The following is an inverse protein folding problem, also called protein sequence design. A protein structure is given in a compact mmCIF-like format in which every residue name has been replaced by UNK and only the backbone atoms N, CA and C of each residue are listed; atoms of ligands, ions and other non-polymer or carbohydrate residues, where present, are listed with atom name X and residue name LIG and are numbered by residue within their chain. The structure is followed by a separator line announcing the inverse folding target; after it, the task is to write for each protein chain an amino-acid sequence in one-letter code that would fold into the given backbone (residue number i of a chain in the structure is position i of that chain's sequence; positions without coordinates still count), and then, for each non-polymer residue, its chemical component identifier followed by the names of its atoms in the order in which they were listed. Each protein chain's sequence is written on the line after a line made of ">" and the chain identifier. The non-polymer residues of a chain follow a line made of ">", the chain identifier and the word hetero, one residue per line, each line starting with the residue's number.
data_IF_337273302891
#
_entry.id   IF_337273302891
#
_cell.length_a   1.000
_cell.length_b   1.000
_cell.length_c   1.000
_cell.angle_alpha   90.00
_cell.angle_beta   90.00
_cell.angle_gamma   90.00
#
_symmetry.space_group_name_H-M   'P 1'
#
loop_
_entity.id
_entity.type
_entity.pdbx_description
1 polymer ?
#
# COMPACT_ATOMS: atom_id res chain seq x y z
N UNK A 1 -26.14 -10.15 -9.53
CA UNK A 1 -25.95 -10.26 -8.43
C UNK A 1 -24.89 -9.39 -7.68
N UNK A 2 -25.34 -7.95 -6.91
CA UNK A 2 -24.18 -7.17 -7.13
C UNK A 2 -23.49 -7.30 -5.68
N UNK A 3 -22.04 -8.20 -6.12
CA UNK A 3 -21.27 -8.05 -4.38
C UNK A 3 -20.56 -6.68 -4.00
N UNK A 4 -21.82 -6.28 -3.14
CA UNK A 4 -21.43 -5.01 -2.49
C UNK A 4 -20.34 -5.40 -1.50
N UNK A 5 -19.07 -4.97 -1.53
CA UNK A 5 -17.98 -4.49 -1.08
C UNK A 5 -18.50 -4.04 0.54
N UNK A 6 -18.82 -4.54 1.46
CA UNK A 6 -19.15 -4.18 2.63
C UNK A 6 -17.26 -3.43 2.35
N UNK A 7 -16.92 -2.26 3.00
CA UNK A 7 -15.80 -2.01 3.22
C UNK A 7 -15.75 -2.00 4.72
N UNK A 8 -15.09 -2.87 5.31
CA UNK A 8 -14.99 -2.95 6.19
C UNK A 8 -13.67 -2.43 7.65
N UNK A 9 -14.03 -0.94 7.87
CA UNK A 9 -12.68 -0.10 8.17
C UNK A 9 -12.70 -1.58 9.72
N UNK A 10 -11.31 -1.39 9.37
CA UNK A 10 -10.17 -1.86 10.25
C UNK A 10 -10.45 -1.31 11.67
N UNK A 11 -10.96 -1.85 12.37
CA UNK A 11 -11.24 -2.04 13.88
C UNK A 11 -10.44 -2.63 14.70
N UNK A 12 -9.68 -2.06 15.70
CA UNK A 12 -8.97 -3.22 16.61
C UNK A 12 -9.48 -4.56 17.03
N UNK A 13 -8.57 -5.29 17.45
CA UNK A 13 -9.14 -6.92 17.08
C UNK A 13 -9.75 -6.87 18.26
N UNK A 14 -10.70 -7.59 19.17
CA UNK A 14 -11.22 -7.74 20.19
C UNK A 14 -10.36 -9.43 20.79
N UNK A 15 -10.51 -9.49 21.98
CA UNK A 15 -9.61 -10.36 22.70
C UNK A 15 -9.80 -11.69 22.23
N UNK A 16 -11.34 -12.36 21.80
CA UNK A 16 -11.79 -13.29 21.28
C UNK A 16 -11.03 -13.60 20.00
N UNK A 17 -11.10 -12.43 19.04
CA UNK A 17 -10.59 -12.65 17.61
C UNK A 17 -8.92 -12.34 18.24
N UNK A 18 -8.38 -11.64 18.88
CA UNK A 18 -7.05 -12.06 19.39
C UNK A 18 -6.52 -13.40 19.14
N UNK A 19 -7.77 -14.42 20.11
CA UNK A 19 -6.83 -15.72 20.75
C UNK A 19 -6.95 -16.48 19.19
N UNK A 20 -8.13 -16.29 18.53
CA UNK A 20 -8.66 -17.08 17.20
C UNK A 20 -7.46 -16.89 16.34
N UNK A 21 -6.99 -15.62 16.20
CA UNK A 21 -5.68 -14.96 15.40
C UNK A 21 -4.20 -15.56 16.01
N UNK A 22 -4.25 -15.94 17.23
CA UNK A 22 -2.63 -16.54 17.71
C UNK A 22 -2.62 -18.37 16.97
N UNK A 23 -4.05 -18.59 17.44
CA UNK A 23 -3.99 -19.91 17.28
C UNK A 23 -3.98 -20.46 15.89
N UNK A 24 -4.62 -19.60 15.00
CA UNK A 24 -4.42 -19.91 13.30
C UNK A 24 -3.34 -19.31 12.97
N UNK A 25 -2.19 -18.98 13.27
CA UNK A 25 -1.58 -18.05 13.27
C UNK A 25 -0.36 -18.29 11.64
N UNK A 26 -0.14 -19.93 12.04
CA UNK A 26 0.77 -21.23 11.35
C UNK A 26 -0.01 -20.61 9.67
N UNK A 27 -1.21 -20.38 9.47
CA UNK A 27 -2.00 -20.47 8.53
C UNK A 27 -0.92 -19.29 7.48
N UNK A 28 -0.52 -18.17 7.78
CA UNK A 28 0.40 -17.27 7.19
C UNK A 28 1.70 -17.90 6.75
N UNK A 29 2.52 -18.39 8.02
CA UNK A 29 3.29 -19.22 7.62
C UNK A 29 3.10 -20.16 6.22
N UNK A 30 2.53 -21.41 6.23
CA UNK A 30 2.06 -22.26 5.76
C UNK A 30 1.74 -21.54 4.00
N UNK A 31 1.04 -20.65 3.98
CA UNK A 31 0.72 -19.74 2.52
C UNK A 31 2.08 -19.40 2.12
N UNK A 32 2.67 -18.79 3.07
CA UNK A 32 4.22 -17.85 2.70
C UNK A 32 5.42 -19.43 1.71
N UNK A 33 5.19 -20.05 2.52
CA UNK A 33 6.08 -21.40 2.28
C UNK A 33 5.48 -22.09 0.97
N UNK A 34 3.68 -22.41 1.03
CA UNK A 34 3.07 -22.88 -0.42
C UNK A 34 3.52 -22.40 -1.28
N UNK A 35 3.43 -20.84 -1.61
CA UNK A 35 3.48 -19.95 -2.85
C UNK A 35 5.12 -20.04 -2.92
N UNK A 36 5.95 -20.09 -2.34
CA UNK A 36 7.27 -19.39 -2.14
C UNK A 36 7.96 -18.15 -2.38
N UNK A 37 7.03 -17.45 -1.63
CA UNK A 37 6.86 -15.80 -1.33
C UNK A 37 8.34 -15.94 -0.23
N UNK A 38 9.16 -14.74 -0.70
CA UNK A 38 9.97 -14.12 0.62
C UNK A 38 9.48 -13.84 1.78
N UNK A 39 9.42 -14.34 3.18
CA UNK A 39 9.53 -13.70 4.53
C UNK A 39 9.39 -12.45 4.80
N UNK A 40 10.83 -11.83 4.51
CA UNK A 40 11.16 -10.46 4.51
C UNK A 40 10.00 -9.49 3.97
N UNK A 41 9.98 -9.55 2.90
CA UNK A 41 9.13 -8.84 1.89
C UNK A 41 7.64 -9.05 1.96
N UNK A 42 6.80 -10.32 2.28
CA UNK A 42 5.97 -10.57 2.06
C UNK A 42 4.67 -11.19 3.37
N UNK A 43 5.68 -11.29 4.53
CA UNK A 43 4.85 -11.60 5.59
C UNK A 43 4.10 -10.39 5.98
N UNK A 44 4.72 -9.29 6.07
CA UNK A 44 3.50 -8.21 6.77
C UNK A 44 2.13 -7.60 5.35
N UNK A 45 2.29 -7.73 4.49
CA UNK A 45 1.49 -7.75 3.73
C UNK A 45 0.31 -9.25 3.79
N UNK A 46 0.62 -9.91 3.78
CA UNK A 46 0.09 -11.72 3.97
C UNK A 46 -0.40 -11.35 5.60
N UNK A 47 -0.18 -10.77 6.37
CA UNK A 47 -0.51 -11.02 7.94
C UNK A 47 -1.69 -9.68 8.25
N UNK A 48 -1.82 -8.66 7.14
CA UNK A 48 -2.90 -8.00 7.25
C UNK A 48 -4.01 -8.27 6.68
N UNK A 49 -3.93 -9.14 5.32
CA UNK A 49 -4.90 -10.05 4.46
C UNK A 49 -5.88 -10.91 5.49
N UNK A 50 -4.83 -11.43 6.33
CA UNK A 50 -4.86 -12.60 7.53
C UNK A 50 -6.07 -12.07 8.34
N UNK A 51 -5.27 -10.85 9.26
CA UNK A 51 -6.39 -10.49 10.10
C UNK A 51 -7.66 -9.72 9.46
N UNK A 52 -7.63 -9.56 8.43
CA UNK A 52 -9.37 -8.84 7.76
C UNK A 52 -10.06 -10.58 7.93
N UNK A 53 -9.17 -11.32 7.18
CA UNK A 53 -9.91 -12.75 7.09
C UNK A 53 -10.47 -13.32 8.61
N UNK A 54 -9.79 -13.03 10.07
CA UNK A 54 -10.19 -12.97 10.73
C UNK A 54 -11.47 -12.04 11.27
N UNK A 55 -11.34 -10.73 11.39
CA UNK A 55 -12.34 -10.21 11.43
C UNK A 55 -13.79 -10.02 10.57
N UNK A 56 -13.39 -10.60 9.16
CA UNK A 56 -14.72 -11.02 8.41
C UNK A 56 -15.34 -12.44 8.72
N UNK A 57 -14.30 -13.28 9.34
CA UNK A 57 -14.87 -14.50 10.25
C UNK A 57 -16.03 -14.65 10.96
N UNK A 58 -15.86 -13.60 11.86
CA UNK A 58 -16.71 -12.87 12.78
C UNK A 58 -18.07 -11.81 12.68
N UNK A 59 -17.51 -11.02 11.78
CA UNK A 59 -18.84 -10.13 11.39
C UNK A 59 -19.26 -10.56 10.35
N UNK A 60 -19.40 -12.12 9.46
CA UNK A 60 -20.30 -12.15 8.59
C UNK A 60 -19.96 -13.67 8.51
N UNK A 61 -21.37 -13.71 9.43
CA UNK A 61 -21.38 -15.67 9.52
C UNK A 61 -22.03 -16.25 8.00
N UNK A 62 -22.49 -15.36 7.07
CA UNK A 62 -22.46 -15.65 5.65
C UNK A 62 -21.42 -16.20 4.91
N UNK A 63 -19.93 -16.29 5.53
CA UNK A 63 -19.16 -16.77 4.79
C UNK A 63 -18.62 -18.32 5.49
N UNK A 64 -19.47 -18.60 6.80
CA UNK A 64 -19.41 -19.74 7.52
C UNK A 64 -19.30 -20.95 6.67
N UNK A 65 -20.11 -20.61 5.38
CA UNK A 65 -20.14 -21.49 4.09
C UNK A 65 -18.79 -22.43 4.04
N UNK A 66 -17.69 -21.63 4.09
CA UNK A 66 -16.36 -22.16 3.61
C UNK A 66 -15.07 -22.19 4.76
N UNK A 67 -14.39 -23.19 4.66
CA UNK A 67 -13.30 -23.08 6.01
C UNK A 67 -12.96 -21.50 6.14
N UNK A 68 -12.37 -21.63 7.46
CA UNK A 68 -11.95 -20.37 7.97
C UNK A 68 -10.40 -20.02 6.64
N UNK A 69 -9.52 -21.39 6.78
CA UNK A 69 -8.44 -21.42 5.63
C UNK A 69 -8.70 -20.69 4.50
N UNK A 70 -10.07 -20.98 3.83
CA UNK A 70 -10.42 -20.78 2.34
C UNK A 70 -10.30 -19.09 2.34
N UNK A 71 -11.11 -18.59 3.24
CA UNK A 71 -11.23 -17.53 3.52
C UNK A 71 -9.68 -16.62 3.59
N UNK A 72 -9.34 -17.08 4.59
CA UNK A 72 -7.92 -16.39 4.78
C UNK A 72 -7.08 -16.61 3.74
N UNK A 73 -6.62 -17.68 3.27
CA UNK A 73 -6.45 -17.78 1.86
C UNK A 73 -6.74 -16.60 0.58
N UNK A 74 -8.34 -16.68 0.29
CA UNK A 74 -8.52 -15.33 -0.68
C UNK A 74 -8.44 -13.98 0.17
N UNK A 75 -7.75 -13.59 1.31
CA UNK A 75 -7.53 -12.21 1.94
C UNK A 75 -6.28 -12.26 2.12
N UNK A 76 -5.36 -12.93 2.36
CA UNK A 76 -4.13 -12.98 1.78
C UNK A 76 -3.23 -12.73 0.43
N UNK A 77 -4.07 -13.64 -0.63
CA UNK A 77 -4.02 -13.38 -1.86
C UNK A 77 -3.93 -11.65 -2.63
N UNK A 78 -5.08 -11.98 -2.24
CA UNK A 78 -5.77 -10.22 -2.68
C UNK A 78 -5.15 -8.72 -2.45
N UNK A 79 -4.62 -9.17 -0.83
CA UNK A 79 -3.34 -8.26 -0.80
C UNK A 79 -2.12 -8.07 -1.22
N UNK A 80 -1.36 -9.23 -1.48
CA UNK A 80 -0.34 -9.55 -2.20
C UNK A 80 -0.49 -9.19 -3.80
N UNK A 81 -1.48 -9.41 -4.60
CA UNK A 81 -1.83 -8.79 -5.55
C UNK A 81 -2.14 -7.45 -5.61
N UNK A 82 -2.35 -6.65 -4.72
CA UNK A 82 -2.77 -5.30 -4.60
C UNK A 82 -1.55 -4.65 -4.32
N UNK A 83 -0.56 -5.64 -3.48
CA UNK A 83 0.97 -4.98 -3.57
C UNK A 83 1.49 -5.11 -4.49
N UNK A 84 1.74 -5.99 -5.23
CA UNK A 84 2.42 -6.16 -6.83
C UNK A 84 1.48 -4.86 -7.61
N UNK A 85 0.20 -5.05 -7.92
CA UNK A 85 -0.30 -3.74 -8.87
C UNK A 85 0.30 -2.10 -8.32
N UNK A 86 0.37 -2.54 -6.87
CA UNK A 86 1.13 -0.44 -6.27
C UNK A 86 2.50 -0.88 -6.60
N UNK A 87 3.21 -2.03 -6.12
CA UNK A 87 4.95 -1.98 -6.72
C UNK A 87 4.97 -2.02 -7.98
N UNK A 88 4.60 -2.38 -9.21
CA UNK A 88 4.79 -1.96 -10.48
C UNK A 88 4.37 -0.59 -11.02
N UNK A 89 3.51 -0.35 -10.09
CA UNK A 89 2.93 1.65 -10.44
C UNK A 89 3.77 2.51 -10.00
N UNK A 90 4.79 1.82 -9.14
CA UNK A 90 6.15 3.01 -8.23
C UNK A 90 6.52 3.38 -9.44
N UNK A 91 7.21 4.86 -9.93
CA UNK A 91 7.57 5.01 -10.18
C UNK A 91 9.21 4.70 -10.10
N UNK A 92 9.75 4.22 -11.09
CA UNK A 92 11.01 3.93 -11.11
C UNK A 92 11.85 5.09 -11.01
N UNK A 93 12.48 5.46 -9.69
CA UNK A 93 13.57 6.59 -9.93
C UNK A 93 14.45 6.34 -10.78
N UNK A 94 14.81 6.43 -11.91
CA UNK A 94 16.03 6.75 -12.33
C UNK A 94 17.28 8.52 -11.51
N UNK A 95 18.17 7.53 -11.32
CA UNK A 95 18.99 8.58 -10.83
C UNK A 95 19.12 10.00 -11.72
N UNK A 96 18.71 11.00 -11.48
CA UNK A 96 18.90 12.00 -11.94
C UNK A 96 20.59 12.37 -12.36
N UNK A 97 21.17 11.93 -12.01
CA UNK A 97 23.01 11.93 -12.53
C UNK A 97 23.19 10.70 -13.66
N UNK A 98 22.41 10.25 -14.15
CA UNK A 98 21.98 9.09 -15.80
C UNK A 98 22.63 10.06 -16.66
N UNK A 99 23.69 9.90 -17.12
CA UNK A 99 24.16 10.59 -18.46
C UNK A 99 23.50 10.52 -19.53
N UNK A 100 21.95 11.14 -20.02
CA UNK A 100 21.31 10.65 -21.10
C UNK A 100 22.03 10.82 -22.57
N UNK A 101 22.20 9.50 -23.43
CA UNK A 101 23.16 9.08 -24.23
C UNK A 101 23.51 10.37 -25.17
N UNK A 102 24.39 10.38 -25.03
CA UNK A 102 25.48 10.97 -26.77
C UNK A 102 24.86 12.24 -27.21
N UNK A 103 25.97 13.46 -27.25
CA UNK A 103 26.02 14.76 -27.57
C UNK A 103 24.59 15.56 -27.09
N UNK A 104 25.46 17.18 -26.62
CA UNK A 104 24.07 17.85 -25.93
C UNK A 104 24.16 18.06 -24.30
N UNK A 105 25.24 18.99 -23.51
CA UNK A 105 24.81 19.01 -22.30
C UNK A 105 24.19 19.89 -22.04
N UNK A 106 23.04 19.16 -21.70
CA UNK A 106 21.64 19.88 -21.60
C UNK A 106 21.15 19.20 -19.88
N UNK A 107 20.99 19.74 -19.13
CA UNK A 107 20.68 18.97 -17.72
C UNK A 107 19.13 19.60 -17.77
N UNK A 108 18.43 18.17 -16.90
CA UNK A 108 16.82 18.19 -17.15
C UNK A 108 16.24 19.30 -16.20
N UNK A 109 17.39 20.36 -15.28
CA UNK A 109 17.14 21.49 -15.20
C UNK A 109 17.35 22.95 -15.58
N UNK A 110 18.07 23.12 -16.82
CA UNK A 110 17.78 23.63 -17.74
C UNK A 110 16.21 23.89 -18.57
N UNK A 111 15.25 22.73 -18.38
CA UNK A 111 13.72 22.78 -18.70
C UNK A 111 13.04 23.03 -17.99
N UNK A 112 13.12 23.15 -16.68
CA UNK A 112 12.14 24.41 -15.54
C UNK A 112 12.11 25.55 -16.19
N UNK A 113 11.72 26.35 -16.86
CA UNK A 113 11.39 27.51 -17.20
C UNK A 113 10.89 27.90 -16.26
N UNK A 114 11.62 28.84 -15.43
CA UNK A 114 11.26 29.77 -14.29
C UNK A 114 9.68 30.62 -14.46
N UNK A 115 8.82 30.07 -15.28
CA UNK A 115 7.49 30.85 -15.49
C UNK A 115 6.67 30.67 -14.58
N UNK A 116 6.49 29.65 -13.46
CA UNK A 116 5.40 29.38 -12.72
C UNK A 116 5.74 29.83 -11.48
N UNK A 117 5.82 31.33 -10.86
CA UNK A 117 5.83 31.62 -10.06
C UNK A 117 4.77 32.59 -9.79
N UNK A 118 3.57 32.12 -9.71
CA UNK A 118 2.08 32.91 -9.48
C UNK A 118 2.46 33.33 -8.00
N UNK A 119 3.31 34.41 -8.02
CA UNK A 119 3.55 35.39 -6.62
C UNK A 119 2.23 36.15 -6.72
N UNK A 120 0.75 35.32 -5.87
CA UNK A 120 -0.02 36.18 -5.03
C UNK A 120 0.69 36.83 -4.18
N UNK A 121 0.02 37.93 -4.33
CA UNK A 121 0.49 39.16 -3.04
C UNK A 121 -0.70 39.44 -1.64
N UNK A 122 -0.41 38.75 -0.25
CA UNK A 122 -0.16 39.13 0.59
C UNK A 122 0.76 39.82 1.61
N UNK A 123 0.43 40.55 2.23
CA UNK A 123 0.88 41.42 3.48
C UNK A 123 1.61 42.87 2.32
N UNK A 124 1.38 44.14 2.36
CA UNK A 124 1.94 45.62 2.32
C UNK A 124 2.68 45.45 3.86
N UNK A 125 3.69 45.90 4.34
CA UNK A 125 3.59 47.05 5.21
C UNK A 125 5.16 47.50 4.93
N UNK A 126 5.21 49.00 4.81
CA UNK A 126 6.20 50.12 4.90
C UNK A 126 7.50 50.36 4.07
N UNK A 127 7.92 51.39 3.00
CA UNK A 127 8.99 51.27 2.08
C UNK A 127 10.16 51.91 2.95
N UNK A 128 11.29 51.67 2.44
CA UNK A 128 12.84 52.45 2.50
C UNK A 128 13.60 52.49 1.57
N UNK A 129 13.66 53.80 0.76
CA UNK A 129 14.30 53.65 -0.14
C UNK A 129 15.85 53.47 -0.11
N UNK A 130 16.79 52.49 -1.23
CA UNK A 130 17.73 53.05 -1.32
C UNK A 130 17.84 54.06 -2.87
N UNK A 131 18.56 54.72 -2.03
CA UNK A 131 19.37 56.16 -3.23
C UNK A 131 18.28 56.93 -3.95
#
# INVERSE_FOLDING_TARGET
>A
MSRRRIYQKMSPLTSTEQDFAEKNHDAVLWYLTRHKLDFEEYYDVAVFGYLKAVKNWFTRPDLRRYSFNTIARQAMFGYISNYWHCKERRIKTISLDAPHGKDENVALMDIITYDNVEYSPIFGVGGAQYS
#
